data_IF_840714403806
#
_entry.id   IF_840714403806
#
_cell.length_a   1.000
_cell.length_b   1.000
_cell.length_c   1.000
_cell.angle_alpha   90.00
_cell.angle_beta   90.00
_cell.angle_gamma   90.00
#
_symmetry.space_group_name_H-M   'P 1'
#
loop_
_entity.id
_entity.type
_entity.pdbx_description
1 polymer ?
#
# COMPACT_ATOMS: atom_id res chain seq x y z
N UNK A 1 -1.79 -9.41 25.48
CA UNK A 1 -0.88 -9.17 23.67
C UNK A 1 -0.45 -10.17 23.07
N UNK A 2 -0.95 -11.16 22.23
CA UNK A 2 0.12 -11.84 21.25
C UNK A 2 0.87 -11.17 20.82
N UNK A 3 2.03 -11.98 20.35
CA UNK A 3 3.38 -11.36 19.85
C UNK A 3 2.57 -11.33 18.24
N UNK A 4 3.34 -10.31 17.95
CA UNK A 4 3.63 -10.52 16.26
C UNK A 4 3.58 -11.89 15.71
N UNK A 5 4.33 -13.01 15.96
CA UNK A 5 4.70 -14.12 15.38
C UNK A 5 3.84 -15.11 15.84
N UNK A 6 2.70 -14.52 15.94
CA UNK A 6 1.31 -15.22 16.68
C UNK A 6 0.11 -15.20 15.40
N UNK A 7 0.12 -14.21 14.97
CA UNK A 7 -0.60 -14.04 13.83
C UNK A 7 -0.57 -14.89 12.66
N UNK A 8 -1.82 -14.96 11.80
CA UNK A 8 -1.91 -16.15 11.39
C UNK A 8 -1.32 -16.00 9.65
N UNK A 9 -0.83 -14.91 9.17
CA UNK A 9 -0.06 -14.19 8.70
C UNK A 9 1.15 -14.61 8.51
N UNK A 10 1.66 -14.88 10.08
CA UNK A 10 3.34 -15.05 10.55
C UNK A 10 3.00 -16.40 9.59
N UNK A 11 1.87 -17.54 10.39
CA UNK A 11 1.88 -18.81 10.28
C UNK A 11 1.97 -18.93 8.94
N UNK A 12 1.25 -18.70 8.15
CA UNK A 12 1.23 -18.74 6.58
C UNK A 12 2.41 -18.74 5.97
N UNK A 13 3.38 -17.42 6.28
CA UNK A 13 4.45 -17.40 5.67
C UNK A 13 5.21 -18.56 5.84
N UNK A 14 5.60 -19.07 7.10
CA UNK A 14 6.35 -19.93 7.86
C UNK A 14 5.94 -21.41 7.78
N UNK A 15 4.57 -22.00 6.79
CA UNK A 15 4.25 -22.69 6.41
C UNK A 15 4.24 -23.01 5.25
N UNK A 16 4.34 -22.05 4.37
CA UNK A 16 5.08 -21.40 2.35
C UNK A 16 6.52 -21.59 2.31
N UNK A 17 7.21 -21.18 3.50
CA UNK A 17 8.31 -21.45 3.30
C UNK A 17 9.19 -21.75 4.62
N UNK A 18 8.93 -23.32 4.83
CA UNK A 18 9.45 -23.81 5.78
C UNK A 18 11.22 -24.06 5.90
N UNK A 19 12.08 -23.59 4.82
CA UNK A 19 12.94 -23.45 4.54
C UNK A 19 13.77 -22.02 5.39
N UNK A 20 13.00 -21.47 4.88
CA UNK A 20 12.89 -19.62 6.00
C UNK A 20 12.65 -19.89 7.50
N UNK A 21 11.88 -20.62 7.78
CA UNK A 21 11.20 -20.55 9.35
C UNK A 21 12.41 -21.28 9.82
N UNK A 22 12.97 -22.66 9.38
CA UNK A 22 13.62 -23.31 10.36
C UNK A 22 14.65 -22.80 10.90
N UNK A 23 15.54 -21.69 10.21
CA UNK A 23 16.84 -20.48 10.34
C UNK A 23 15.92 -19.77 11.09
N UNK A 24 16.33 -19.78 12.74
CA UNK A 24 15.91 -18.93 13.22
C UNK A 24 16.42 -17.12 13.72
N UNK A 25 17.55 -17.61 13.08
CA UNK A 25 18.22 -16.00 12.58
C UNK A 25 17.58 -15.31 11.26
N UNK A 26 17.14 -15.86 10.52
CA UNK A 26 16.24 -14.91 9.77
C UNK A 26 15.43 -14.18 10.27
N UNK A 27 15.17 -12.98 9.20
CA UNK A 27 14.81 -11.36 10.24
C UNK A 27 13.63 -11.60 9.09
N UNK A 28 12.46 -11.10 9.40
CA UNK A 28 10.95 -10.48 8.75
C UNK A 28 10.33 -8.81 9.10
N UNK A 29 10.72 -8.24 8.48
CA UNK A 29 10.85 -6.67 8.68
C UNK A 29 9.54 -6.30 8.24
N UNK A 30 8.85 -5.48 9.15
CA UNK A 30 8.45 -4.63 8.57
C UNK A 30 8.54 -3.14 8.06
N UNK A 31 8.59 -2.49 7.23
CA UNK A 31 8.54 -1.59 6.56
C UNK A 31 7.19 -0.34 6.87
N UNK A 32 8.19 0.45 7.84
CA UNK A 32 6.97 1.84 8.60
C UNK A 32 7.51 3.40 8.18
N UNK A 33 6.37 3.61 6.66
CA UNK A 33 7.04 5.37 6.83
C UNK A 33 5.82 5.94 7.48
N UNK A 34 6.21 6.42 8.52
CA UNK A 34 5.38 7.74 9.03
C UNK A 34 6.58 8.63 9.16
N UNK A 35 5.83 9.79 8.32
CA UNK A 35 6.24 11.27 8.32
C UNK A 35 7.23 11.78 7.46
N UNK A 36 7.66 10.93 7.05
CA UNK A 36 8.89 10.78 5.88
C UNK A 36 8.93 12.22 4.68
N UNK A 37 7.37 12.88 5.23
CA UNK A 37 7.09 13.38 3.95
C UNK A 37 7.78 15.04 4.49
N UNK A 38 8.33 15.49 5.73
CA UNK A 38 8.43 16.31 6.62
C UNK A 38 9.95 16.74 6.44
N UNK A 39 10.66 15.76 5.88
CA UNK A 39 12.10 16.17 5.86
C UNK A 39 12.68 16.60 4.96
N UNK A 40 12.29 15.92 3.97
CA UNK A 40 12.52 16.23 2.29
C UNK A 40 12.49 17.70 2.16
N UNK A 41 13.73 18.29 2.07
CA UNK A 41 14.02 19.89 2.16
C UNK A 41 12.74 20.53 1.17
N UNK A 42 12.26 21.50 1.34
CA UNK A 42 11.33 22.14 0.33
C UNK A 42 11.84 22.55 -0.95
N UNK A 43 11.69 21.65 -2.15
CA UNK A 43 12.36 22.07 -3.06
C UNK A 43 10.91 22.65 -4.41
N UNK A 44 10.96 23.50 -4.96
CA UNK A 44 9.53 23.50 -5.48
C UNK A 44 9.46 22.56 -6.50
N UNK A 45 10.06 21.37 -6.61
CA UNK A 45 10.27 20.68 -7.46
C UNK A 45 9.46 19.60 -6.59
N UNK A 46 8.34 18.71 -7.49
CA UNK A 46 7.64 17.37 -6.00
C UNK A 46 8.56 16.10 -6.01
N UNK A 47 9.05 16.35 -5.15
CA UNK A 47 10.33 15.51 -4.52
C UNK A 47 9.65 14.14 -4.19
N UNK A 48 8.10 14.33 -3.90
CA UNK A 48 6.75 13.34 -3.23
C UNK A 48 6.82 12.02 -4.63
N UNK A 49 7.55 12.18 -5.67
CA UNK A 49 7.41 11.24 -7.26
C UNK A 49 8.75 10.49 -7.06
N UNK A 50 9.46 10.75 -6.57
CA UNK A 50 10.80 10.44 -6.93
C UNK A 50 10.82 9.47 -5.38
N UNK A 51 10.15 9.11 -5.04
CA UNK A 51 10.16 8.10 -3.46
C UNK A 51 10.67 6.78 -3.53
N UNK A 52 10.36 6.15 -5.00
CA UNK A 52 10.72 4.89 -6.00
C UNK A 52 12.76 4.94 -6.27
N UNK A 53 13.23 6.24 -6.26
CA UNK A 53 14.40 6.68 -6.72
C UNK A 53 15.00 6.14 -5.22
N UNK A 54 14.73 7.01 -3.84
CA UNK A 54 15.27 7.03 -2.92
C UNK A 54 15.21 5.31 -2.42
N UNK A 55 14.04 4.61 -2.41
CA UNK A 55 13.50 3.06 -1.95
C UNK A 55 14.47 1.92 -2.96
N UNK A 56 14.90 2.44 -4.37
CA UNK A 56 16.03 1.69 -5.19
C UNK A 56 17.12 0.74 -4.29
N UNK A 57 17.59 1.54 -3.72
CA UNK A 57 18.91 0.85 -3.22
C UNK A 57 18.22 -0.35 -1.74
N UNK A 58 17.57 0.31 -0.97
CA UNK A 58 16.58 -0.68 -0.18
C UNK A 58 15.99 -2.00 -0.95
N UNK A 59 15.91 -1.62 -2.17
CA UNK A 59 14.60 -2.32 -2.83
C UNK A 59 15.68 -3.69 -3.38
N UNK A 60 16.92 -3.42 -3.86
CA UNK A 60 18.17 -3.86 -4.33
C UNK A 60 18.30 -4.75 -3.18
N UNK A 61 18.94 -4.39 -1.64
CA UNK A 61 19.08 -4.82 -1.02
C UNK A 61 17.94 -6.11 -0.36
N UNK A 62 16.77 -5.91 -0.32
CA UNK A 62 15.68 -6.68 -0.10
C UNK A 62 15.66 -7.83 -1.25
N UNK A 63 15.80 -7.23 -2.21
CA UNK A 63 15.63 -8.59 -3.45
C UNK A 63 16.62 -9.40 -3.45
N UNK A 64 18.38 -8.79 -2.95
CA UNK A 64 19.32 -9.73 -2.27
C UNK A 64 19.11 -10.52 -1.38
N UNK A 65 19.00 -9.98 -0.25
CA UNK A 65 18.33 -10.90 0.63
C UNK A 65 17.82 -12.10 0.60
N UNK A 66 16.68 -11.70 -0.20
CA UNK A 66 15.57 -12.98 -0.44
C UNK A 66 15.85 -13.78 -1.44
N UNK A 67 16.77 -13.36 -2.54
CA UNK A 67 16.94 -14.44 -3.72
C UNK A 67 18.37 -15.25 -3.35
N UNK A 68 18.84 -14.81 -3.35
CA UNK A 68 20.58 -15.11 -2.53
C UNK A 68 21.18 -15.18 -1.13
N UNK A 69 20.23 -14.77 -0.19
CA UNK A 69 20.73 -14.44 1.48
C UNK A 69 22.39 -14.11 1.31
N UNK A 70 22.58 -13.46 2.92
CA UNK A 70 23.74 -13.11 3.08
C UNK A 70 24.24 -13.72 4.29
N UNK A 71 25.38 -13.85 3.90
CA UNK A 71 26.16 -14.50 4.80
C UNK A 71 27.13 -13.87 6.28
N UNK A 72 25.81 -14.21 7.13
CA UNK A 72 26.03 -13.80 8.41
C UNK A 72 26.50 -14.38 9.56
N UNK A 73 27.56 -13.55 11.04
CA UNK A 73 27.77 -14.86 11.71
C UNK A 73 27.51 -14.02 12.71
N UNK A 74 26.61 -15.33 13.73
CA UNK A 74 25.80 -15.10 15.04
C UNK A 74 26.70 -15.79 16.50
N UNK A 75 26.98 -14.72 16.67
CA UNK A 75 28.38 -14.18 18.14
C UNK A 75 27.66 -15.15 19.48
N UNK A 76 26.00 -15.45 19.22
CA UNK A 76 25.22 -16.16 20.49
C UNK A 76 26.09 -17.45 20.31
N UNK A 77 25.97 -17.89 18.63
CA UNK A 77 26.45 -19.42 18.56
C UNK A 77 27.35 -19.81 18.00
N UNK A 78 28.52 -18.53 17.91
CA UNK A 78 29.85 -18.75 17.38
C UNK A 78 29.72 -19.32 15.91
N UNK A 79 28.86 -19.07 15.14
CA UNK A 79 28.90 -20.22 13.34
C UNK A 79 28.31 -19.20 12.61
N UNK A 80 28.92 -19.18 11.64
CA UNK A 80 28.42 -18.89 10.14
C UNK A 80 27.00 -18.94 9.99
N UNK A 81 25.66 -18.57 9.20
CA UNK A 81 25.08 -18.64 8.48
C UNK A 81 24.57 -18.10 7.69
N UNK A 82 23.19 -18.10 6.95
CA UNK A 82 23.02 -17.90 5.77
C UNK A 82 21.62 -17.04 6.03
N UNK A 83 21.77 -15.52 6.10
CA UNK A 83 20.60 -14.83 6.51
C UNK A 83 19.71 -15.20 5.22
N UNK A 84 18.91 -15.16 5.61
CA UNK A 84 17.35 -14.24 4.58
C UNK A 84 16.49 -13.68 4.86
N UNK A 85 15.88 -12.90 4.33
CA UNK A 85 15.12 -11.23 4.64
C UNK A 85 14.09 -11.77 4.16
N UNK A 86 12.41 -11.59 4.56
CA UNK A 86 11.25 -11.32 4.03
C UNK A 86 10.57 -10.03 4.46
N UNK A 87 10.44 -8.90 3.20
CA UNK A 87 9.68 -7.89 4.05
C UNK A 87 7.83 -8.57 4.43
N UNK A 88 7.32 -8.03 5.23
CA UNK A 88 6.12 -9.03 5.55
C UNK A 88 4.91 -8.06 5.20
N UNK A 89 5.21 -6.79 5.62
CA UNK A 89 4.37 -5.47 5.53
C UNK A 89 4.58 -4.49 5.16
N UNK A 90 4.23 -3.23 4.80
CA UNK A 90 4.50 -1.49 4.91
C UNK A 90 3.45 -1.15 6.32
N UNK A 91 4.15 -0.57 6.40
CA UNK A 91 2.41 0.64 7.47
C UNK A 91 2.72 2.01 6.86
N UNK A 92 2.02 2.68 6.21
CA UNK A 92 1.77 3.99 5.73
C UNK A 92 0.82 4.04 6.28
N UNK A 93 0.75 5.67 6.70
CA UNK A 93 -0.49 6.41 6.64
C UNK A 93 -1.31 6.50 5.06
N UNK A 94 -2.07 7.31 5.16
CA UNK A 94 -2.95 7.06 3.36
C UNK A 94 -2.45 7.68 2.93
N UNK A 95 -1.61 9.34 2.87
CA UNK A 95 -0.41 10.04 2.56
C UNK A 95 0.44 9.52 1.88
N UNK A 96 1.07 9.01 3.08
CA UNK A 96 2.49 8.63 2.58
C UNK A 96 2.24 6.60 2.10
N UNK A 97 1.41 6.22 2.13
CA UNK A 97 0.93 5.08 1.18
C UNK A 97 0.86 5.72 -0.56
N UNK A 98 -0.20 6.83 -0.67
CA UNK A 98 -0.08 7.62 -2.42
C UNK A 98 1.17 7.62 -2.58
N UNK A 99 2.09 8.35 -1.93
CA UNK A 99 3.79 8.37 -1.98
C UNK A 99 4.52 6.84 -2.74
N UNK A 100 4.72 5.91 -2.13
CA UNK A 100 5.09 4.86 -1.99
C UNK A 100 4.66 3.53 -2.93
N UNK A 101 2.76 4.02 -3.35
CA UNK A 101 2.49 2.90 -4.39
C UNK A 101 2.29 3.42 -5.58
N UNK A 102 2.86 5.24 -5.64
CA UNK A 102 2.55 5.43 -6.85
C UNK A 102 0.53 6.26 -7.21
N UNK A 103 -0.21 5.77 -6.10
CA UNK A 103 -1.54 6.26 -5.89
C UNK A 103 -1.78 6.98 -5.53
N UNK A 104 -2.66 8.36 -6.53
CA UNK A 104 -2.44 9.75 -6.12
C UNK A 104 -3.79 9.70 -5.26
N UNK A 105 -3.74 9.75 -3.86
CA UNK A 105 -4.71 10.00 -3.04
C UNK A 105 -5.58 11.31 -2.44
N UNK A 106 -4.94 12.15 -3.58
CA UNK A 106 -5.74 13.35 -3.61
C UNK A 106 -7.03 13.35 -4.83
N UNK A 107 -7.97 13.97 -4.12
CA UNK A 107 -9.73 14.39 -4.89
C UNK A 107 -10.60 12.82 -4.24
N UNK A 108 -11.24 12.55 -4.86
CA UNK A 108 -12.86 11.75 -4.97
C UNK A 108 -12.01 10.57 -5.72
N UNK A 109 -11.16 10.03 -6.41
CA UNK A 109 -10.46 8.85 -6.91
C UNK A 109 -9.25 8.65 -5.63
N UNK A 110 -9.14 9.01 -4.50
CA UNK A 110 -7.97 8.51 -3.88
C UNK A 110 -7.86 7.51 -3.12
N UNK A 111 -9.33 6.61 -3.02
CA UNK A 111 -9.26 5.27 -1.87
C UNK A 111 -8.40 4.08 -2.87
N UNK A 112 -7.16 3.61 -2.69
CA UNK A 112 -6.46 2.88 -2.93
C UNK A 112 -7.13 1.35 -3.66
N UNK A 113 -8.11 1.46 -2.48
CA UNK A 113 -8.99 0.08 -3.09
C UNK A 113 -10.09 0.11 -3.69
N UNK A 114 -10.74 0.98 -3.58
CA UNK A 114 -12.14 1.25 -4.31
C UNK A 114 -11.31 1.38 -6.00
N UNK A 115 -10.37 2.81 -6.27
CA UNK A 115 -10.18 3.01 -7.40
C UNK A 115 -10.34 3.60 -8.05
N UNK A 116 -11.48 3.27 -9.24
CA UNK A 116 -11.81 3.85 -10.08
C UNK A 116 -13.78 3.77 -9.73
N UNK A 117 -13.60 2.89 -9.27
CA UNK A 117 -15.35 2.25 -8.62
C UNK A 117 -15.68 3.22 -7.58
N UNK A 118 -15.27 4.38 -6.87
CA UNK A 118 -14.97 5.46 -5.59
C UNK A 118 -17.00 6.21 -5.75
N UNK A 119 -17.15 6.00 -4.68
CA UNK A 119 -18.25 6.72 -4.52
C UNK A 119 -18.18 8.30 -3.53
N UNK A 120 -16.94 8.50 -3.53
CA UNK A 120 -16.57 9.87 -3.03
C UNK A 120 -17.07 10.95 -4.08
N UNK A 121 -17.67 12.11 -3.35
CA UNK A 121 -17.79 13.06 -3.94
C UNK A 121 -17.63 14.58 -3.12
N UNK A 122 -17.46 15.36 -4.55
CA UNK A 122 -17.19 16.59 -3.91
C UNK A 122 -18.79 17.52 -3.13
N UNK A 123 -18.42 17.94 -2.13
CA UNK A 123 -19.02 18.90 -1.24
C UNK A 123 -19.50 20.18 -2.14
N UNK A 124 -21.03 20.42 -1.86
CA UNK A 124 -21.12 21.60 -3.20
C UNK A 124 -20.53 22.69 -2.72
N UNK A 125 -20.54 23.06 -1.99
CA UNK A 125 -19.62 24.38 -1.50
C UNK A 125 -18.44 24.55 -1.13
N UNK A 126 -18.21 23.20 -0.28
CA UNK A 126 -16.78 23.14 0.05
C UNK A 126 -15.79 22.89 -1.16
N UNK A 127 -16.50 22.11 -1.99
CA UNK A 127 -15.58 21.41 -3.31
C UNK A 127 -14.46 20.56 -2.80
N UNK A 128 -14.20 20.18 -1.28
CA UNK A 128 -13.42 19.10 -0.95
C UNK A 128 -14.11 18.14 -1.22
N UNK A 129 -13.24 16.77 -1.31
CA UNK A 129 -13.31 15.57 -1.51
C UNK A 129 -13.95 15.31 -0.29
N UNK A 130 -15.49 14.48 -0.42
CA UNK A 130 -15.71 13.71 0.75
C UNK A 130 -15.93 12.23 0.62
N UNK A 131 -16.18 11.51 1.58
CA UNK A 131 -15.86 9.66 1.84
C UNK A 131 -17.08 9.55 2.18
N UNK A 132 -17.58 10.38 2.77
CA UNK A 132 -18.82 10.11 3.89
C UNK A 132 -19.57 8.91 3.03
N UNK A 133 -20.15 7.64 3.81
CA UNK A 133 -21.42 7.01 4.00
C UNK A 133 -20.69 6.13 2.45
N UNK A 134 -19.50 5.90 1.90
CA UNK A 134 -18.50 5.06 0.91
C UNK A 134 -18.11 3.96 1.65
N UNK A 135 -17.75 3.56 2.89
CA UNK A 135 -17.35 2.63 3.57
C UNK A 135 -18.83 1.60 3.50
N UNK A 136 -19.62 1.75 4.03
CA UNK A 136 -20.72 0.61 3.89
C UNK A 136 -21.08 -0.39 2.98
N UNK A 137 -20.46 -0.07 1.87
CA UNK A 137 -20.67 -0.86 0.68
C UNK A 137 -19.41 -2.47 1.36
N UNK A 138 -18.52 -1.85 2.20
CA UNK A 138 -17.51 -3.47 2.92
C UNK A 138 -18.23 -3.71 3.99
N UNK A 139 -19.39 -3.75 4.38
CA UNK A 139 -20.14 -4.35 5.09
C UNK A 139 -20.82 -5.51 4.66
N UNK A 140 -21.42 -6.65 5.43
CA UNK A 140 -22.04 -7.85 5.17
C UNK A 140 -23.37 -7.48 4.51
N UNK A 141 -23.45 -7.70 3.32
CA UNK A 141 -25.03 -7.58 2.63
C UNK A 141 -26.20 -7.70 3.21
N UNK A 142 -26.66 -8.18 4.84
CA UNK A 142 -27.33 -8.33 4.90
C UNK A 142 -27.37 -7.00 6.90
N UNK A 143 -25.82 -6.38 6.60
CA UNK A 143 -25.75 -5.36 7.71
C UNK A 143 -26.49 -4.60 8.32
N UNK A 144 -26.99 -4.55 9.46
CA UNK A 144 -28.17 -3.16 9.32
C UNK A 144 -27.70 -1.72 8.93
N UNK A 145 -26.87 -1.42 9.70
CA UNK A 145 -26.30 -0.39 8.75
C UNK A 145 -26.74 -0.02 7.36
N UNK A 146 -26.73 -0.88 6.67
CA UNK A 146 -26.64 -0.94 4.72
C UNK A 146 -27.94 -0.66 4.68
N UNK A 147 -29.22 -0.49 5.34
CA UNK A 147 -30.62 -0.32 5.18
C UNK A 147 -31.27 0.95 6.13
N UNK A 148 -29.95 1.13 7.51
CA UNK A 148 -30.25 2.60 7.94
C UNK A 148 -30.30 4.00 7.46
N UNK A 149 -31.57 4.38 6.78
CA UNK A 149 -31.97 5.60 6.10
C UNK A 149 -31.61 6.91 7.28
N UNK A 150 -31.32 6.86 8.60
CA UNK A 150 -31.37 8.24 9.05
C UNK A 150 -30.02 8.25 9.75
N UNK A 151 -29.48 7.55 10.06
CA UNK A 151 -27.93 8.12 10.50
C UNK A 151 -26.74 8.56 9.77
N UNK A 152 -27.39 8.02 8.68
CA UNK A 152 -25.74 8.18 7.07
C UNK A 152 -26.71 8.98 6.24
N UNK A 153 -26.32 8.71 5.00
CA UNK A 153 -26.87 9.38 3.64
C UNK A 153 -28.70 9.36 3.77
N UNK A 154 -29.61 10.70 4.24
CA UNK A 154 -30.95 10.67 3.92
C UNK A 154 -31.72 9.50 3.56
N UNK A 155 -33.11 8.53 3.47
CA UNK A 155 -33.10 7.92 2.69
C UNK A 155 -32.03 6.93 1.44
N UNK A 156 -30.94 6.98 1.75
CA UNK A 156 -29.89 5.98 0.97
C UNK A 156 -30.01 4.74 1.59
N UNK A 157 -29.97 3.34 1.17
CA UNK A 157 -29.62 2.18 1.26
C UNK A 157 -28.51 1.60 0.63
N UNK A 158 -27.85 1.28 1.05
CA UNK A 158 -26.63 0.78 0.34
C UNK A 158 -26.26 -0.78 0.29
N UNK A 159 -26.83 -1.10 -1.02
CA UNK A 159 -26.70 -1.98 -2.16
C UNK A 159 -25.75 -3.02 -3.03
N UNK A 160 -24.90 -2.14 -3.03
CA UNK A 160 -23.78 -2.37 -3.65
C UNK A 160 -22.67 -3.19 -2.69
N UNK A 161 -22.32 -3.93 -3.78
CA UNK A 161 -20.86 -5.13 -2.96
C UNK A 161 -19.40 -4.26 -3.51
N UNK A 162 -18.74 -4.11 -2.27
CA UNK A 162 -17.34 -3.36 -2.45
C UNK A 162 -16.60 -4.62 -3.52
N UNK A 163 -15.87 -3.81 -4.87
CA UNK A 163 -15.43 -4.64 -5.71
C UNK A 163 -13.90 -5.67 -5.00
N UNK A 164 -13.96 -6.41 -5.40
CA UNK A 164 -12.48 -7.15 -4.61
C UNK A 164 -11.56 -6.69 -4.88
N UNK A 165 -10.66 -6.40 -3.64
CA UNK A 165 -9.41 -5.78 -3.89
C UNK A 165 -8.47 -6.84 -4.97
N UNK A 166 -7.65 -5.55 -5.72
CA UNK A 166 -6.80 -6.20 -7.19
C UNK A 166 -5.49 -7.12 -6.07
N UNK A 167 -5.20 -8.03 -6.66
CA UNK A 167 -3.78 -8.83 -6.89
C UNK A 167 -2.98 -7.95 -6.89
N UNK A 168 -1.85 -8.22 -6.70
CA UNK A 168 -0.22 -7.87 -6.93
C UNK A 168 -0.42 -7.92 -8.65
N UNK A 169 -0.68 -9.13 -9.36
CA UNK A 169 -0.62 -9.06 -10.92
C UNK A 169 -1.56 -8.12 -11.39
N UNK A 170 -2.86 -8.25 -11.11
CA UNK A 170 -3.85 -6.62 -11.40
C UNK A 170 -3.27 -5.80 -10.95
N UNK A 171 -2.54 -5.65 -10.41
CA UNK A 171 -2.24 -4.09 -9.97
C UNK A 171 -0.86 -3.72 -11.10
N UNK A 172 0.13 -4.46 -11.19
CA UNK A 172 0.86 -4.70 -12.28
C UNK A 172 0.97 -4.51 -13.68
N UNK A 173 -0.34 -5.33 -14.22
CA UNK A 173 -1.19 -5.38 -15.62
C UNK A 173 -1.22 -3.60 -16.58
N UNK A 174 -2.09 -3.19 -14.68
CA UNK A 174 -2.38 -1.44 -14.78
C UNK A 174 -1.53 -0.84 -14.82
N UNK A 175 -0.35 -1.01 -14.12
CA UNK A 175 1.14 0.11 -14.40
C UNK A 175 2.05 -0.12 -14.67
N UNK A 176 1.89 -1.28 -15.82
CA UNK A 176 3.06 -1.84 -16.62
C UNK A 176 3.28 -0.89 -17.88
N UNK A 177 2.28 -0.07 -18.71
CA UNK A 177 2.20 0.54 -19.64
C UNK A 177 2.46 2.06 -19.17
N UNK A 178 2.16 2.15 -18.06
CA UNK A 178 2.16 4.02 -17.41
C UNK A 178 4.04 3.94 -17.31
N UNK A 179 4.48 4.97 -18.19
CA UNK A 179 5.62 5.99 -18.34
C UNK A 179 6.01 6.19 -16.74
N UNK A 180 7.61 5.72 -16.70
CA UNK A 180 7.77 6.33 -15.00
C UNK A 180 8.31 7.77 -14.88
N UNK A 181 8.15 8.41 -13.86
CA UNK A 181 7.99 9.41 -13.46
C UNK A 181 9.91 10.23 -13.54
N UNK A 182 10.75 9.51 -13.87
CA UNK A 182 12.01 9.52 -13.92
C UNK A 182 12.67 10.19 -15.23
N UNK A 183 11.50 9.51 -16.50
CA UNK A 183 11.92 10.05 -17.43
C UNK A 183 11.11 11.59 -17.79
N UNK A 184 10.10 12.22 -16.82
CA UNK A 184 9.18 13.17 -17.56
C UNK A 184 8.63 13.88 -15.69
N UNK A 185 9.80 14.10 -15.03
CA UNK A 185 9.12 14.69 -13.51
C UNK A 185 7.98 15.48 -13.12
N UNK A 186 7.78 16.33 -14.31
CA UNK A 186 6.78 17.89 -13.90
C UNK A 186 5.56 17.54 -15.04
N UNK A 187 5.72 16.09 -15.81
CA UNK A 187 4.33 16.06 -16.79
C UNK A 187 3.37 14.91 -16.02
N UNK A 188 2.22 14.96 -16.21
CA UNK A 188 1.45 13.90 -15.57
C UNK A 188 1.35 12.10 -16.67
N UNK A 189 1.21 11.14 -16.08
CA UNK A 189 1.03 10.23 -16.90
C UNK A 189 -0.34 10.08 -17.94
N UNK A 190 -0.40 10.05 -19.33
CA UNK A 190 -1.40 10.14 -20.18
C UNK A 190 -2.71 9.19 -19.83
N UNK A 191 -4.09 9.69 -19.04
CA UNK A 191 -5.13 9.07 -18.98
C UNK A 191 -4.94 9.65 -17.21
N UNK A 192 -4.40 10.41 -16.53
CA UNK A 192 -4.14 10.54 -14.98
C UNK A 192 -5.25 11.63 -14.79
N UNK A 193 -6.08 10.91 -13.69
CA UNK A 193 -7.70 12.27 -13.76
C UNK A 193 -8.47 11.91 -14.48
N UNK A 194 -8.76 11.00 -15.76
CA UNK A 194 -9.65 10.58 -16.14
C UNK A 194 -9.75 9.06 -15.80
N UNK A 195 -8.93 8.70 -16.43
CA UNK A 195 -9.28 6.82 -16.32
C UNK A 195 -7.90 6.15 -15.46
N UNK A 196 -6.86 7.19 -15.24
CA UNK A 196 -6.65 6.44 -13.41
C UNK A 196 -6.11 7.60 -12.64
N UNK A 197 -5.06 7.39 -11.52
CA UNK A 197 -4.45 8.58 -10.44
C UNK A 197 -3.46 7.38 -10.24
N UNK A 198 -2.64 6.56 -10.83
CA UNK A 198 -1.16 6.12 -10.81
C UNK A 198 -0.48 7.53 -11.09
N UNK A 199 0.99 7.86 -10.91
CA UNK A 199 1.27 8.77 -10.38
C UNK A 199 2.85 8.52 -11.03
N UNK A 200 3.23 6.78 -11.71
CA UNK A 200 4.71 6.26 -11.12
C UNK A 200 5.63 7.30 -12.16
#
# INVERSE_FOLDING_TARGET
MCHSSDAEAWKHFGWMYPNLAEEPCNVWPGFCTDGFASHVIPNPSNLKRLIDVYLEPLIEELLQLWHVGMRMYDHATDRAFMMWTALMWTRNDLPTYGMVSGWSTVGVMGCPVCIDDTRAFHLQYGRKACYFDCQRQFLPTHHPYRRNKKTFTKNHVENKIARPRLTGDQILDRVANISPAVEMPLLLPDGYGSDHKWMK
#
